data_IF_122643901188
#
_entry.id   IF_122643901188
#
_cell.length_a   1.000
_cell.length_b   1.000
_cell.length_c   1.000
_cell.angle_alpha   90.00
_cell.angle_beta   90.00
_cell.angle_gamma   90.00
#
_symmetry.space_group_name_H-M   'P 1'
#
loop_
_entity.id
_entity.type
_entity.pdbx_description
1 polymer ?
#
# COMPACT_ATOMS: atom_id res chain seq x y z
N UNK A 1 -0.20 7.58 7.73
CA UNK A 1 -0.51 6.87 5.88
C UNK A 1 0.91 5.95 5.83
N UNK A 2 0.31 4.89 4.73
CA UNK A 2 1.14 4.07 4.49
C UNK A 2 1.34 3.57 3.17
N UNK A 3 2.28 2.78 2.52
CA UNK A 3 2.21 2.80 0.93
C UNK A 3 2.61 1.28 1.27
N UNK A 4 1.92 0.18 0.40
CA UNK A 4 2.24 -1.13 0.42
C UNK A 4 3.44 -0.94 0.17
N UNK A 5 4.50 -2.06 0.16
CA UNK A 5 5.64 -2.78 -0.14
C UNK A 5 5.70 -3.94 -1.22
N UNK A 6 4.22 -4.47 -0.66
CA UNK A 6 3.38 -5.63 -1.77
C UNK A 6 2.78 -4.69 -2.98
N UNK A 7 2.82 -5.49 -4.28
CA UNK A 7 2.14 -5.91 -5.37
C UNK A 7 2.18 -7.32 -5.98
N UNK A 8 0.63 -7.63 -6.26
CA UNK A 8 0.26 -8.76 -6.62
C UNK A 8 0.50 -9.45 -5.88
N UNK A 9 0.72 -9.42 -4.41
CA UNK A 9 1.08 -10.51 -3.64
C UNK A 9 2.88 -10.97 -3.01
N UNK A 10 3.21 -9.82 -4.22
CA UNK A 10 4.72 -10.09 -4.07
C UNK A 10 5.54 -8.27 -3.55
N UNK A 11 7.19 -8.75 -2.97
CA UNK A 11 7.40 -7.69 -2.83
C UNK A 11 8.00 -7.09 -4.15
N UNK A 12 8.25 -6.17 -4.77
CA UNK A 12 8.83 -5.60 -5.73
C UNK A 12 10.60 -5.59 -5.22
N UNK A 13 10.57 -5.15 -4.13
CA UNK A 13 12.55 -5.06 -3.99
C UNK A 13 12.20 -5.51 -2.69
N UNK A 14 13.58 -6.50 -2.01
CA UNK A 14 13.75 -6.46 -0.65
C UNK A 14 12.73 -8.09 -0.41
N UNK A 15 12.94 -8.78 1.05
CA UNK A 15 12.22 -9.60 1.68
C UNK A 15 11.40 -9.43 1.87
N UNK A 16 10.18 -8.14 2.01
CA UNK A 16 9.19 -7.83 2.56
C UNK A 16 8.25 -9.27 2.59
N UNK A 17 7.70 -9.35 2.04
CA UNK A 17 6.65 -10.82 1.54
C UNK A 17 6.92 -11.82 2.42
N UNK A 18 8.47 -12.55 2.09
CA UNK A 18 9.02 -13.41 2.82
C UNK A 18 9.36 -12.81 4.71
N UNK A 19 9.45 -11.91 4.93
CA UNK A 19 9.51 -11.76 6.28
C UNK A 19 7.83 -11.42 6.78
N UNK A 20 6.90 -11.01 6.07
CA UNK A 20 5.45 -11.14 6.18
C UNK A 20 5.07 -12.17 6.53
N UNK A 21 5.35 -13.58 5.97
CA UNK A 21 5.19 -14.80 6.29
C UNK A 21 5.88 -15.52 7.05
N UNK A 22 7.38 -15.31 7.41
CA UNK A 22 7.70 -15.34 8.76
C UNK A 22 7.36 -15.54 9.77
N UNK A 23 6.85 -13.99 9.90
CA UNK A 23 6.00 -13.32 11.10
C UNK A 23 4.73 -13.51 11.34
N UNK A 24 4.06 -14.59 10.34
CA UNK A 24 2.55 -15.20 10.45
C UNK A 24 1.80 -14.52 10.14
N UNK A 25 2.06 -13.16 8.91
CA UNK A 25 1.50 -12.39 8.36
C UNK A 25 1.46 -12.83 6.83
N UNK A 26 0.23 -12.46 6.20
CA UNK A 26 -0.24 -12.51 5.04
C UNK A 26 0.09 -11.99 3.81
N UNK A 27 1.46 -12.31 2.69
CA UNK A 27 2.34 -10.80 1.81
C UNK A 27 1.30 -10.39 0.90
N UNK A 28 -0.26 -10.02 1.52
CA UNK A 28 -0.56 -9.03 0.75
C UNK A 28 -0.79 -7.42 1.18
N UNK A 29 -1.58 -6.67 0.57
CA UNK A 29 -1.90 -5.44 0.84
C UNK A 29 -2.85 -5.57 1.84
N UNK A 30 -4.21 -6.67 1.76
CA UNK A 30 -5.03 -7.03 3.19
C UNK A 30 -3.88 -7.17 4.28
N UNK A 31 -3.18 -8.25 4.19
CA UNK A 31 -2.21 -8.02 5.46
C UNK A 31 -1.72 -6.93 5.77
N UNK A 32 -0.50 -6.43 5.10
CA UNK A 32 -0.23 -4.95 5.16
C UNK A 32 -1.39 -3.97 6.18
N UNK A 33 -2.46 -3.84 5.67
CA UNK A 33 -3.77 -2.95 6.06
C UNK A 33 -3.64 -3.69 7.82
N UNK A 34 -4.01 -4.90 7.84
CA UNK A 34 -3.77 -5.59 9.29
C UNK A 34 -2.68 -4.45 9.92
N UNK A 35 -1.68 -4.69 9.28
CA UNK A 35 -0.42 -4.23 9.97
C UNK A 35 -0.39 -3.02 10.79
N UNK A 36 -1.04 -2.51 9.40
CA UNK A 36 -0.75 -0.69 9.92
C UNK A 36 -1.88 0.10 10.42
N UNK A 37 -2.73 -0.86 10.66
CA UNK A 37 -4.31 -0.42 11.07
C UNK A 37 -4.14 0.52 12.47
N UNK A 38 -3.11 0.14 13.29
CA UNK A 38 -2.72 0.55 14.63
C UNK A 38 -2.24 2.04 14.32
N UNK A 39 -1.27 2.18 13.64
CA UNK A 39 -0.47 3.22 13.31
C UNK A 39 -0.73 4.06 12.34
N UNK A 40 -1.63 3.53 10.97
CA UNK A 40 -1.82 4.37 10.22
C UNK A 40 -3.55 4.71 9.46
N UNK A 41 -3.93 5.31 9.19
CA UNK A 41 -5.47 5.04 8.62
C UNK A 41 -5.33 5.15 7.13
N UNK A 42 -4.85 5.75 6.05
CA UNK A 42 -4.70 5.20 5.17
C UNK A 42 -3.79 4.59 4.40
N UNK A 43 -3.80 3.77 3.68
CA UNK A 43 -3.00 2.66 2.76
C UNK A 43 -2.85 3.22 0.84
N UNK A 44 -1.92 3.43 0.68
CA UNK A 44 -1.65 3.27 -1.12
C UNK A 44 -1.40 1.96 -1.62
N UNK A 45 -1.52 1.25 -2.68
CA UNK A 45 -2.03 0.03 -2.99
C UNK A 45 -1.43 0.05 -4.58
N UNK A 46 -1.06 -0.51 -5.30
CA UNK A 46 -0.90 -0.53 -6.71
C UNK A 46 -2.47 -0.75 -7.29
N UNK A 47 -2.84 -0.73 -8.46
CA UNK A 47 -3.92 -0.79 -9.05
C UNK A 47 -3.98 -2.10 -9.77
N UNK A 48 -2.78 -3.15 -9.83
CA UNK A 48 -3.46 -4.78 -9.92
C UNK A 48 -4.17 -5.04 -8.57
N UNK A 49 -4.04 -4.91 -7.07
CA UNK A 49 -4.47 -4.67 -6.35
C UNK A 49 -5.78 -4.25 -5.66
N UNK A 50 -6.48 -3.43 -7.23
CA UNK A 50 -7.78 -2.56 -6.56
C UNK A 50 -8.44 -3.34 -6.12
N UNK A 51 -8.58 -4.37 -6.70
CA UNK A 51 -10.04 -5.40 -6.35
C UNK A 51 -9.98 -5.64 -4.96
N UNK A 52 -9.00 -5.62 -3.87
CA UNK A 52 -8.81 -5.92 -2.83
C UNK A 52 -8.91 -4.76 -1.80
N UNK A 53 -9.06 -3.36 -2.70
CA UNK A 53 -9.66 -2.18 -1.73
C UNK A 53 -11.04 -2.14 -0.52
N UNK A 54 -11.99 -3.12 -1.08
CA UNK A 54 -13.10 -3.11 0.00
C UNK A 54 -12.63 -4.45 0.90
N UNK A 55 -11.52 -4.95 1.26
CA UNK A 55 -10.57 -5.79 2.28
C UNK A 55 -9.86 -4.86 3.05
N UNK A 56 -9.92 -4.09 2.67
CA UNK A 56 -8.19 -2.96 3.00
C UNK A 56 -9.03 -2.24 3.91
N UNK A 57 -9.91 -1.69 3.47
CA UNK A 57 -11.53 -0.59 4.03
C UNK A 57 -11.76 -1.57 5.47
N UNK A 58 -11.99 -2.62 5.05
CA UNK A 58 -12.76 -3.77 6.24
C UNK A 58 -11.47 -3.92 7.39
N UNK A 59 -10.05 -3.87 6.82
CA UNK A 59 -9.42 -3.65 8.08
C UNK A 59 -9.08 -2.86 8.45
N UNK A 60 -9.89 -1.43 8.21
CA UNK A 60 -9.85 -0.54 9.37
C UNK A 60 -8.93 0.93 8.52
N UNK A 61 -8.23 0.49 7.28
CA UNK A 61 -7.82 1.80 6.19
C UNK A 61 -8.04 2.00 5.21
N UNK A 62 -8.28 3.40 4.84
CA UNK A 62 -8.73 3.43 3.76
C UNK A 62 -8.28 3.49 2.31
N UNK A 63 -8.78 2.87 1.36
CA UNK A 63 -7.37 2.69 0.51
C UNK A 63 -7.52 3.70 -0.41
N UNK A 64 -6.37 3.73 -1.27
CA UNK A 64 -6.23 4.70 -2.32
C UNK A 64 -4.95 3.86 -3.18
N UNK A 65 -5.87 3.61 -4.59
CA UNK A 65 -5.08 3.12 -5.77
C UNK A 65 -4.64 3.84 -6.28
N UNK A 66 -3.18 3.96 -7.13
CA UNK A 66 -2.35 4.56 -7.62
C UNK A 66 -1.45 3.49 -8.42
N UNK A 67 -1.05 3.62 -9.14
CA UNK A 67 0.41 3.07 -9.45
C UNK A 67 1.34 3.57 -8.79
N UNK A 68 2.05 2.30 -7.66
CA UNK A 68 3.21 2.51 -6.98
C UNK A 68 4.67 2.12 -7.35
N UNK A 69 4.56 1.26 -8.76
CA UNK A 69 5.98 1.19 -8.85
C UNK A 69 6.35 2.27 -9.37
N UNK A 70 7.41 2.52 -8.71
CA UNK A 70 8.49 3.84 -8.98
C UNK A 70 9.63 3.75 -10.10
N UNK A 71 8.82 3.37 -11.76
CA UNK A 71 9.92 2.60 -12.35
C UNK A 71 10.21 4.07 -13.52
N UNK A 72 9.53 5.38 -13.03
CA UNK A 72 10.43 6.35 -13.33
C UNK A 72 9.67 7.82 -13.07
N UNK A 73 10.21 8.81 -12.51
CA UNK A 73 10.56 9.98 -12.19
C UNK A 73 9.32 10.08 -11.99
N UNK A 74 8.04 10.35 -13.05
CA UNK A 74 6.72 11.19 -13.22
C UNK A 74 6.12 10.04 -12.72
N UNK A 75 6.27 8.60 -12.31
CA UNK A 75 5.24 8.00 -11.43
C UNK A 75 5.59 8.28 -10.24
N UNK A 76 6.89 8.44 -9.33
CA UNK A 76 7.43 8.27 -8.15
C UNK A 76 6.81 10.11 -7.53
N UNK A 77 6.83 11.12 -8.71
CA UNK A 77 6.29 12.51 -8.62
C UNK A 77 4.88 12.41 -8.27
N UNK A 78 3.74 11.44 -9.22
CA UNK A 78 2.44 11.44 -8.85
C UNK A 78 1.93 10.41 -7.78
N UNK A 79 2.71 9.39 -7.95
CA UNK A 79 2.90 8.79 -6.42
C UNK A 79 2.36 9.54 -4.99
N UNK A 80 3.54 10.32 -5.08
CA UNK A 80 3.74 11.59 -3.78
C UNK A 80 2.86 12.76 -3.60
N UNK A 81 2.21 13.10 -4.57
CA UNK A 81 1.10 14.11 -5.03
C UNK A 81 0.00 13.28 -4.62
N UNK A 82 -0.27 12.15 -4.91
CA UNK A 82 -1.71 11.30 -4.70
C UNK A 82 -1.36 10.94 -3.04
N UNK A 83 -0.50 10.73 -2.84
CA UNK A 83 -0.23 10.54 -1.24
C UNK A 83 -0.52 11.83 -0.13
N UNK A 84 0.13 12.98 -0.77
CA UNK A 84 0.12 14.41 -0.09
C UNK A 84 -1.45 14.35 0.06
N UNK A 85 -2.30 14.45 -0.92
CA UNK A 85 -3.08 14.54 -0.84
C UNK A 85 -4.24 13.89 -0.50
N UNK A 86 -3.80 12.76 0.02
CA UNK A 86 -4.50 11.47 1.08
C UNK A 86 -4.55 11.59 2.22
N UNK A 87 -3.99 12.65 2.70
CA UNK A 87 -3.71 13.02 4.03
C UNK A 87 -4.54 14.68 3.83
N UNK A 88 -4.63 14.87 3.10
CA UNK A 88 -5.02 16.44 3.21
C UNK A 88 -4.02 17.93 3.08
N UNK A 89 -2.87 17.21 2.73
CA UNK A 89 -2.12 18.08 1.95
C UNK A 89 -1.85 18.36 0.52
N UNK A 90 -1.97 19.59 0.27
CA UNK A 90 -2.14 19.58 -1.10
C UNK A 90 -0.94 20.47 -1.44
N UNK A 91 -0.13 20.18 -2.65
CA UNK A 91 1.14 20.65 -3.21
C UNK A 91 1.17 21.07 -4.75
#
# INVERSE_FOLDING_TARGET
MAISPIVGGAALKGPADRMMLELGHEPSVVGVARLYAPIASVLVIDPVDAHLAPLVEAAGMRAVVVPSVMSAPEISSALARTALAAVGINL
#
